data_IF_121758212419
#
_entry.id   IF_121758212419
#
_cell.length_a   1.000
_cell.length_b   1.000
_cell.length_c   1.000
_cell.angle_alpha   90.00
_cell.angle_beta   90.00
_cell.angle_gamma   90.00
#
_symmetry.space_group_name_H-M   'P 1'
#
loop_
_entity.id
_entity.type
_entity.pdbx_description
1 polymer ?
#
# COMPACT_ATOMS: atom_id res chain seq x y z
N UNK A 1 20.90 -4.69 11.66
CA UNK A 1 21.62 -3.32 12.60
C UNK A 1 21.40 -1.68 12.13
N UNK A 2 19.89 -1.17 11.90
CA UNK A 2 19.90 -0.30 11.72
C UNK A 2 20.53 1.16 12.22
N UNK A 3 21.45 1.90 12.02
CA UNK A 3 21.46 3.22 12.95
C UNK A 3 20.15 3.96 12.89
N UNK A 4 19.60 4.36 13.77
CA UNK A 4 18.60 4.96 13.89
C UNK A 4 18.49 6.15 13.17
N UNK A 5 19.33 7.43 13.50
CA UNK A 5 20.20 8.01 12.61
C UNK A 5 20.01 8.27 10.95
N UNK A 6 20.44 7.02 10.34
CA UNK A 6 20.46 6.85 9.36
C UNK A 6 18.90 6.36 8.31
N UNK A 7 17.59 5.94 9.94
CA UNK A 7 16.57 5.39 9.30
C UNK A 7 15.76 6.85 9.28
N UNK A 8 15.58 8.05 10.01
CA UNK A 8 15.26 9.16 10.29
C UNK A 8 16.08 9.74 9.02
N UNK A 9 17.31 10.08 8.54
CA UNK A 9 17.61 10.45 7.34
C UNK A 9 17.54 9.83 6.02
N UNK A 10 16.98 8.79 5.99
CA UNK A 10 16.04 8.38 4.64
C UNK A 10 14.77 8.88 4.84
N UNK A 11 14.24 8.43 6.36
CA UNK A 11 12.31 8.75 5.96
C UNK A 11 12.62 10.25 5.31
N UNK A 12 13.28 11.28 6.43
CA UNK A 12 13.61 12.61 5.95
C UNK A 12 13.51 12.92 4.24
N UNK A 13 14.35 11.88 3.35
CA UNK A 13 14.64 12.44 2.03
C UNK A 13 13.00 12.11 1.33
N UNK A 14 11.95 11.64 1.90
CA UNK A 14 10.86 11.31 1.21
C UNK A 14 10.40 13.14 0.92
N UNK A 15 9.54 12.89 -0.37
CA UNK A 15 9.09 14.71 -0.34
C UNK A 15 7.67 14.66 0.33
N UNK A 16 7.59 13.52 0.91
CA UNK A 16 6.33 13.68 2.08
C UNK A 16 6.39 14.03 3.11
N UNK A 17 7.95 14.21 3.57
CA UNK A 17 8.39 14.93 4.96
C UNK A 17 8.76 16.05 5.23
N UNK A 18 8.32 16.94 5.97
CA UNK A 18 8.70 18.15 5.12
C UNK A 18 10.29 18.39 6.33
N UNK A 19 10.64 17.81 6.90
CA UNK A 19 12.21 18.09 7.99
C UNK A 19 12.54 16.89 8.60
N UNK A 20 13.54 16.73 8.96
CA UNK A 20 14.35 15.77 9.74
C UNK A 20 13.66 15.63 11.18
N UNK A 21 13.07 16.47 11.49
CA UNK A 21 12.29 16.35 12.96
C UNK A 21 10.79 16.05 12.65
N UNK A 22 10.43 16.49 11.88
CA UNK A 22 9.01 15.78 11.11
C UNK A 22 9.15 14.18 10.80
N UNK A 23 10.10 13.84 10.39
CA UNK A 23 10.77 12.32 9.84
C UNK A 23 10.85 11.91 11.34
N UNK A 24 11.97 12.56 12.15
CA UNK A 24 12.05 12.05 13.73
C UNK A 24 10.62 11.53 14.69
N UNK A 25 9.88 12.57 14.61
CA UNK A 25 7.87 12.66 15.09
C UNK A 25 7.86 11.32 14.50
N UNK A 26 7.52 11.14 13.59
CA UNK A 26 7.08 9.84 12.32
C UNK A 26 7.08 8.82 12.99
N UNK A 27 8.94 8.53 12.63
CA UNK A 27 9.37 7.24 12.95
C UNK A 27 9.08 6.55 14.83
N UNK A 28 9.11 7.64 15.39
CA UNK A 28 8.49 7.73 17.28
C UNK A 28 7.12 7.15 17.35
N UNK A 29 6.31 7.96 16.55
CA UNK A 29 4.70 7.79 16.31
C UNK A 29 4.42 6.76 15.82
N UNK A 30 4.94 6.11 14.63
CA UNK A 30 4.85 5.11 13.92
C UNK A 30 5.09 3.97 14.70
N UNK A 31 6.53 3.43 15.78
CA UNK A 31 7.08 2.79 16.32
C UNK A 31 6.27 2.28 17.65
N UNK A 32 5.94 3.94 18.24
CA UNK A 32 4.56 3.74 19.66
C UNK A 32 3.52 3.10 19.28
N UNK A 33 2.92 3.45 18.02
CA UNK A 33 1.62 2.77 17.75
C UNK A 33 1.78 1.46 17.30
N UNK A 34 2.90 1.36 16.66
CA UNK A 34 3.12 -0.84 16.38
C UNK A 34 3.31 -1.14 17.77
N UNK A 35 3.93 -0.90 18.52
CA UNK A 35 4.58 -1.93 19.94
C UNK A 35 3.18 -2.56 20.49
N UNK A 36 2.46 -2.23 20.49
CA UNK A 36 0.86 -3.31 21.36
C UNK A 36 1.01 -4.50 20.13
N UNK A 37 0.88 -4.19 19.27
CA UNK A 37 0.79 -4.97 17.68
C UNK A 37 1.97 -6.67 17.80
N UNK A 38 2.81 -6.26 17.88
CA UNK A 38 4.21 -6.85 17.56
C UNK A 38 4.12 -8.39 19.10
N UNK A 39 4.45 -9.08 18.03
CA UNK A 39 4.71 -10.62 18.81
C UNK A 39 6.23 -9.96 19.85
N UNK A 40 6.43 -11.06 21.00
CA UNK A 40 7.74 -10.81 21.87
C UNK A 40 8.79 -10.29 21.44
N UNK A 41 9.02 -11.22 20.32
CA UNK A 41 10.18 -11.21 19.46
C UNK A 41 10.25 -9.75 18.60
N UNK A 42 9.69 -9.71 18.07
CA UNK A 42 9.65 -8.62 16.47
C UNK A 42 9.63 -6.86 17.68
N UNK A 43 8.87 -7.50 18.83
CA UNK A 43 9.06 -6.37 20.17
C UNK A 43 10.44 -5.99 20.70
N UNK A 44 11.03 -7.07 20.64
CA UNK A 44 12.65 -6.78 21.55
C UNK A 44 13.64 -6.60 20.59
N UNK A 45 13.28 -7.33 18.93
CA UNK A 45 14.37 -6.99 18.30
C UNK A 45 14.16 -4.75 17.87
N UNK A 46 12.72 -4.62 17.80
CA UNK A 46 12.57 -3.39 17.86
C UNK A 46 13.32 -2.70 18.75
N UNK A 47 13.15 -2.90 20.49
CA UNK A 47 13.70 -2.31 21.33
C UNK A 47 15.13 -2.37 21.43
N UNK A 48 15.87 -2.97 20.65
CA UNK A 48 17.39 -3.48 20.45
C UNK A 48 17.67 -2.37 19.58
N UNK A 49 17.16 -2.26 18.58
CA UNK A 49 17.36 -1.16 17.29
C UNK A 49 16.87 0.42 17.90
N UNK A 50 16.10 0.49 18.66
CA UNK A 50 15.38 1.90 19.08
C UNK A 50 16.44 2.32 20.49
N UNK A 51 16.40 4.02 20.05
CA UNK A 51 17.27 4.73 21.21
C UNK A 51 16.98 4.08 22.67
N UNK A 52 17.32 4.95 23.57
CA UNK A 52 17.27 4.79 25.21
C UNK A 52 15.51 5.09 25.17
N UNK A 53 15.78 6.81 24.68
CA UNK A 53 14.89 7.81 24.94
C UNK A 53 13.11 7.07 24.67
N UNK A 54 13.44 6.06 23.52
CA UNK A 54 12.31 5.61 22.86
C UNK A 54 11.87 4.37 23.47
N UNK A 55 12.47 3.74 24.66
CA UNK A 55 12.11 2.23 25.36
C UNK A 55 10.80 2.72 26.44
N UNK A 56 11.16 4.70 27.03
CA UNK A 56 10.00 4.69 27.52
C UNK A 56 8.47 4.53 27.12
N UNK A 57 8.60 5.10 25.83
CA UNK A 57 6.94 5.31 25.29
C UNK A 57 6.48 3.74 25.13
N UNK A 58 6.81 2.84 25.11
CA UNK A 58 6.87 1.43 24.49
C UNK A 58 5.99 1.03 25.92
N UNK A 59 5.44 1.50 26.80
CA UNK A 59 4.61 1.35 27.84
C UNK A 59 3.70 1.56 28.25
N UNK A 60 2.27 1.94 27.08
CA UNK A 60 1.12 2.71 27.34
C UNK A 60 0.38 1.67 27.11
N UNK A 61 -0.66 0.80 28.32
CA UNK A 61 -1.57 -0.12 28.55
C UNK A 61 -2.69 0.42 28.04
N UNK A 62 -3.21 -0.30 26.90
CA UNK A 62 -4.63 -1.22 26.52
C UNK A 62 -5.72 0.41 26.35
N UNK A 63 -5.63 0.84 24.79
CA UNK A 63 -6.70 1.11 24.38
C UNK A 63 -6.98 0.52 22.73
N UNK A 64 -8.15 0.47 22.50
CA UNK A 64 -9.17 -0.33 21.48
C UNK A 64 -7.97 -0.40 20.12
N UNK A 65 -7.61 -1.79 20.41
CA UNK A 65 -6.91 -2.52 18.88
C UNK A 65 -7.69 -1.72 17.53
N UNK A 66 -6.59 -1.23 17.08
CA UNK A 66 -6.36 -1.24 15.59
C UNK A 66 -6.44 -2.15 14.68
N UNK A 67 -7.62 -2.36 14.16
CA UNK A 67 -8.09 -3.63 13.44
C UNK A 67 -7.85 -3.59 12.34
N UNK A 68 -7.71 -2.45 12.14
CA UNK A 68 -7.03 -1.78 10.23
C UNK A 68 -6.40 -0.57 10.14
N UNK A 69 -5.47 -0.28 8.52
CA UNK A 69 -5.07 1.09 8.77
C UNK A 69 -5.12 1.92 9.07
N UNK A 70 -6.57 2.70 9.01
CA UNK A 70 -7.74 3.69 9.18
C UNK A 70 -7.25 3.75 10.86
N UNK A 71 -7.50 3.04 11.39
CA UNK A 71 -7.03 3.34 13.32
C UNK A 71 -5.63 3.34 13.46
N UNK A 72 -4.22 2.86 12.93
CA UNK A 72 -3.56 2.92 13.38
C UNK A 72 -2.81 4.78 12.33
N UNK A 73 -3.34 5.15 11.94
CA UNK A 73 -3.38 6.79 11.04
C UNK A 73 -3.91 6.89 11.86
N UNK A 74 -5.31 7.22 12.16
CA UNK A 74 -5.81 7.72 13.49
C UNK A 74 -4.85 8.24 14.19
N UNK A 75 -4.01 6.98 14.96
CA UNK A 75 -2.95 7.28 15.70
C UNK A 75 -1.80 7.94 15.87
N UNK A 76 -1.89 7.70 14.79
CA UNK A 76 -0.74 8.80 14.43
C UNK A 76 -0.60 10.35 14.00
N UNK A 77 -1.64 10.10 13.54
CA UNK A 77 -2.21 11.32 13.07
C UNK A 77 -2.46 12.05 14.73
N UNK A 78 -3.07 11.68 15.53
CA UNK A 78 -3.21 11.94 16.80
C UNK A 78 -2.07 12.54 17.51
N UNK A 79 -0.95 11.80 17.41
CA UNK A 79 0.00 11.98 18.32
C UNK A 79 1.14 12.76 17.11
N UNK A 80 0.72 13.11 16.04
CA UNK A 80 1.55 14.02 15.39
C UNK A 80 0.95 15.09 15.10
N UNK A 81 -0.51 15.80 15.69
CA UNK A 81 -1.03 16.38 15.55
C UNK A 81 -1.67 16.72 14.21
N UNK A 82 -1.55 16.03 13.12
CA UNK A 82 -2.01 15.84 11.59
C UNK A 82 -2.99 15.74 11.08
N UNK A 83 -3.77 15.59 10.14
CA UNK A 83 -5.02 15.07 9.53
C UNK A 83 -4.42 13.46 9.62
N UNK A 84 -5.43 12.28 9.48
CA UNK A 84 -5.48 11.61 9.83
C UNK A 84 -4.56 10.41 8.38
N UNK A 85 -4.93 10.83 7.24
CA UNK A 85 -4.47 11.03 5.62
C UNK A 85 -2.72 11.05 5.37
N UNK A 86 -2.44 12.41 6.50
CA UNK A 86 -0.91 12.50 6.61
C UNK A 86 -0.47 11.39 7.45
N UNK A 87 -1.25 11.25 8.30
CA UNK A 87 -0.73 9.97 9.75
C UNK A 87 -0.39 8.43 9.05
N UNK A 88 -1.08 8.31 8.15
CA UNK A 88 -1.03 6.85 7.11
C UNK A 88 -0.12 7.35 6.19
N UNK A 89 0.09 7.87 5.71
CA UNK A 89 1.11 8.76 4.30
C UNK A 89 2.91 8.69 5.59
N UNK A 90 2.90 9.16 6.46
CA UNK A 90 3.84 8.73 7.10
C UNK A 90 4.05 7.49 7.86
N UNK A 91 3.53 6.95 8.01
CA UNK A 91 3.23 5.31 8.69
C UNK A 91 3.59 4.30 7.20
N UNK A 92 3.33 4.85 6.32
CA UNK A 92 3.49 3.97 5.64
C UNK A 92 5.28 4.10 4.93
N UNK A 93 5.55 5.37 4.78
CA UNK A 93 6.83 5.92 4.24
C UNK A 93 7.83 5.32 5.66
N UNK A 94 7.40 5.01 6.76
CA UNK A 94 8.27 4.38 8.09
C UNK A 94 8.03 3.54 8.14
N UNK A 95 7.53 2.42 7.75
CA UNK A 95 7.25 1.11 7.28
C UNK A 95 8.13 0.07 6.24
N UNK A 96 7.98 1.15 5.40
CA UNK A 96 9.09 0.39 4.33
C UNK A 96 9.97 1.42 4.30
N UNK A 97 11.00 2.24 4.76
CA UNK A 97 12.16 2.65 5.36
C UNK A 97 12.38 1.04 6.24
N UNK A 98 11.60 0.61 7.24
CA UNK A 98 12.30 -0.13 8.30
C UNK A 98 12.39 -1.67 7.50
N UNK A 99 11.03 -1.89 6.56
CA UNK A 99 11.40 -3.20 5.66
C UNK A 99 12.69 -3.35 4.81
N UNK A 100 12.96 -2.04 3.88
CA UNK A 100 14.29 -2.23 3.65
C UNK A 100 15.50 -2.14 4.06
N UNK A 101 15.37 -1.60 5.12
CA UNK A 101 16.50 -1.41 5.84
C UNK A 101 17.36 -2.67 7.10
N UNK A 102 15.76 -3.51 7.04
CA UNK A 102 16.22 -4.68 7.82
C UNK A 102 14.89 -5.86 7.14
N UNK A 103 15.28 -6.62 6.16
CA UNK A 103 14.19 -7.60 5.49
C UNK A 103 13.94 -8.39 6.63
N UNK A 104 14.52 -9.04 7.48
CA UNK A 104 13.77 -9.97 8.64
C UNK A 104 13.20 -9.15 9.77
N UNK A 105 13.63 -7.78 10.09
CA UNK A 105 12.02 -7.36 10.97
C UNK A 105 11.20 -6.67 9.97
N UNK A 106 11.18 -6.71 8.46
CA UNK A 106 10.49 -6.72 7.97
C UNK A 106 9.05 -7.71 7.86
N UNK A 107 9.51 -9.22 7.63
CA UNK A 107 9.14 -10.31 7.48
C UNK A 107 8.15 -10.35 8.84
N UNK A 108 9.25 -10.49 10.21
CA UNK A 108 8.39 -10.37 11.44
C UNK A 108 7.02 -8.97 11.73
N UNK A 109 7.27 -8.12 10.90
CA UNK A 109 6.21 -7.09 11.10
C UNK A 109 5.00 -7.22 10.23
N UNK A 110 5.19 -8.05 8.85
CA UNK A 110 4.06 -8.31 7.95
C UNK A 110 3.73 -9.25 8.30
N UNK A 111 4.09 -10.60 9.75
CA UNK A 111 3.36 -11.51 10.25
C UNK A 111 1.91 -11.10 11.47
N UNK A 112 2.66 -9.89 11.94
CA UNK A 112 2.17 -9.05 13.35
C UNK A 112 1.01 -8.10 12.64
N UNK A 113 0.92 -7.88 11.42
CA UNK A 113 0.03 -6.50 11.07
C UNK A 113 -0.83 -6.98 10.34
N UNK A 114 -1.67 -6.26 10.15
CA UNK A 114 -2.95 -6.34 9.10
C UNK A 114 -2.56 -6.62 7.42
N UNK A 115 -3.52 -7.04 6.89
CA UNK A 115 -3.22 -7.37 5.42
C UNK A 115 -2.42 -5.91 4.84
N UNK A 116 -3.55 -4.77 4.51
CA UNK A 116 -3.64 -4.19 4.07
C UNK A 116 -1.80 -3.39 4.77
N UNK A 117 -1.58 -3.50 5.35
CA UNK A 117 0.03 -2.87 6.18
C UNK A 117 0.84 -4.09 5.43
N UNK A 118 0.63 -5.33 6.10
CA UNK A 118 1.50 -6.27 5.69
C UNK A 118 1.90 -6.13 4.37
N UNK A 119 1.35 -5.73 3.38
CA UNK A 119 1.37 -5.97 2.13
C UNK A 119 2.80 -4.82 1.39
N UNK A 120 2.17 -3.82 2.15
CA UNK A 120 3.60 -2.47 2.46
C UNK A 120 4.97 -2.76 3.09
N UNK A 121 4.86 -4.05 3.49
CA UNK A 121 6.31 -4.11 4.29
C UNK A 121 6.85 -5.24 3.58
N UNK A 122 5.85 -6.20 2.96
CA UNK A 122 6.03 -7.31 1.37
C UNK A 122 7.05 -6.99 0.63
N UNK A 123 6.55 -5.68 0.07
CA UNK A 123 6.68 -4.99 -1.17
C UNK A 123 6.83 -3.51 -1.03
N UNK A 124 7.45 -2.94 -0.65
CA UNK A 124 7.71 -1.95 -0.48
C UNK A 124 8.06 -1.05 -1.41
N UNK A 125 8.67 -1.19 -2.34
CA UNK A 125 8.59 -0.01 -3.61
C UNK A 125 7.79 -0.24 -4.61
N UNK A 126 6.88 -1.62 -4.55
CA UNK A 126 5.32 -1.80 -5.27
C UNK A 126 4.51 -0.58 -4.50
N UNK A 127 4.07 -1.10 -2.80
CA UNK A 127 4.21 0.20 -2.31
C UNK A 127 4.16 1.23 -2.23
N UNK A 128 5.24 1.92 -2.29
CA UNK A 128 5.40 3.55 -3.33
C UNK A 128 4.89 3.94 -4.16
N UNK A 129 4.71 3.17 -4.96
CA UNK A 129 3.84 3.65 -6.33
C UNK A 129 2.36 4.04 -6.05
N UNK A 130 2.04 3.50 -5.02
CA UNK A 130 0.71 3.21 -5.00
C UNK A 130 0.14 3.86 -3.69
N UNK A 131 0.81 5.09 -2.99
CA UNK A 131 0.32 6.34 -2.28
C UNK A 131 0.25 7.99 -3.57
N UNK A 132 -0.87 7.67 -4.08
CA UNK A 132 -1.90 8.55 -4.80
C UNK A 132 -2.80 9.00 -4.26
N UNK A 133 -3.17 8.71 -2.82
CA UNK A 133 -4.32 9.88 -1.75
C UNK A 133 -3.80 11.18 -1.90
N UNK A 134 -4.12 11.85 -2.63
CA UNK A 134 -4.09 13.40 -2.29
C UNK A 134 -3.56 13.57 -1.34
N UNK A 135 -3.18 15.17 -0.57
CA UNK A 135 -3.05 15.53 0.51
C UNK A 135 -4.08 15.79 1.24
N UNK A 136 -5.14 15.42 0.46
CA UNK A 136 -6.65 15.00 1.36
C UNK A 136 -7.50 13.94 1.07
N UNK A 137 -6.83 12.79 1.31
CA UNK A 137 -7.73 10.96 1.14
C UNK A 137 -8.27 11.01 -0.25
N UNK A 138 -8.27 11.99 -0.86
CA UNK A 138 -8.52 11.68 -2.39
C UNK A 138 -8.11 10.94 -3.41
N UNK A 139 -8.40 10.39 -4.12
CA UNK A 139 -7.70 9.60 -5.23
C UNK A 139 -6.90 10.95 -6.10
N UNK A 140 -5.39 10.83 -6.05
CA UNK A 140 -4.53 11.53 -6.97
C UNK A 140 -4.31 10.61 -7.97
N UNK A 141 -3.83 11.70 -9.12
CA UNK A 141 -3.56 11.16 -10.58
C UNK A 141 -1.73 10.18 -10.62
N UNK A 142 -1.76 9.06 -10.70
CA UNK A 142 -0.79 8.74 -10.69
C UNK A 142 0.67 9.76 -11.68
N UNK A 143 1.92 10.22 -11.25
CA UNK A 143 2.91 10.52 -12.09
C UNK A 143 3.35 9.57 -13.07
N UNK A 144 4.14 9.64 -13.98
CA UNK A 144 4.67 9.14 -15.09
C UNK A 144 5.54 8.10 -14.63
N UNK A 145 6.66 8.46 -13.85
CA UNK A 145 7.24 7.73 -13.50
C UNK A 145 7.07 6.27 -12.35
N UNK A 146 6.22 6.84 -11.62
CA UNK A 146 5.23 5.45 -10.96
C UNK A 146 4.34 4.59 -11.75
N UNK A 147 3.84 5.19 -12.99
CA UNK A 147 3.18 4.50 -13.76
C UNK A 147 3.89 3.87 -14.76
N UNK A 148 5.20 4.10 -15.34
CA UNK A 148 6.20 3.74 -15.61
C UNK A 148 6.89 2.41 -15.30
N UNK A 149 6.90 2.36 -13.66
CA UNK A 149 7.48 1.29 -12.84
C UNK A 149 6.01 0.02 -12.54
N UNK A 150 5.06 0.89 -12.33
CA UNK A 150 3.77 -0.45 -12.61
C UNK A 150 3.54 -1.12 -13.54
N UNK A 151 3.77 -0.61 -15.06
CA UNK A 151 3.70 -1.09 -16.08
C UNK A 151 4.91 -2.19 -16.09
N UNK A 152 5.94 -2.73 -15.55
CA UNK A 152 6.81 -3.22 -15.64
C UNK A 152 5.57 -4.57 -14.87
N UNK A 153 5.32 -4.32 -14.48
CA UNK A 153 4.67 -5.43 -13.32
C UNK A 153 3.11 -5.73 -14.19
N UNK A 154 3.11 -5.18 -15.11
CA UNK A 154 1.55 -5.08 -15.97
C UNK A 154 1.77 -5.12 -17.37
N UNK A 155 2.47 -6.48 -17.76
CA UNK A 155 3.26 -5.96 -19.18
C UNK A 155 1.94 -6.16 -20.03
N UNK A 156 0.82 -6.78 -20.23
CA UNK A 156 -0.34 -6.86 -20.91
C UNK A 156 -1.16 -5.84 -20.96
N UNK A 157 -0.95 -4.67 -20.08
CA UNK A 157 -1.84 -3.47 -19.64
C UNK A 157 -1.05 -2.50 -20.61
N UNK A 158 -1.72 -1.78 -21.71
CA UNK A 158 -1.17 -0.45 -22.56
C UNK A 158 -2.14 0.79 -22.08
N UNK A 159 -1.35 1.69 -21.97
CA UNK A 159 -2.42 3.06 -22.00
C UNK A 159 -1.03 3.84 -21.75
N UNK A 160 -1.97 4.95 -20.78
CA UNK A 160 -0.77 6.57 -20.28
C UNK A 160 -1.62 6.72 -18.82
N UNK A 161 -1.31 7.87 -18.05
CA UNK A 161 -1.62 8.22 -17.47
C UNK A 161 -3.15 8.66 -17.11
N UNK A 162 -3.81 8.92 -18.30
CA UNK A 162 -5.60 8.93 -18.09
C UNK A 162 -6.29 7.50 -18.04
N UNK A 163 -5.86 6.19 -18.69
CA UNK A 163 -5.79 5.38 -18.63
C UNK A 163 -5.34 4.07 -19.10
N UNK A 164 -5.64 2.62 -18.35
CA UNK A 164 -5.26 1.50 -18.61
C UNK A 164 -6.13 0.67 -19.48
N UNK A 165 -5.30 -0.31 -20.57
CA UNK A 165 -6.64 -1.15 -20.89
C UNK A 165 -5.94 -2.19 -21.24
N UNK A 166 -6.67 -3.57 -21.14
CA UNK A 166 -6.13 -4.70 -21.17
C UNK A 166 -6.83 -5.65 -22.46
N UNK A 167 -6.83 -6.44 -23.23
CA UNK A 167 -7.50 -7.08 -24.09
C UNK A 167 -7.21 -8.28 -23.89
N UNK A 168 -8.13 -9.64 -23.04
CA UNK A 168 -8.44 -10.50 -23.59
C UNK A 168 -8.87 -11.57 -23.91
N UNK A 169 -8.43 -12.09 -24.83
CA UNK A 169 -9.09 -13.70 -25.87
C UNK A 169 -9.46 -14.63 -25.09
N UNK A 170 -10.97 -14.56 -25.13
CA UNK A 170 -10.86 -16.22 -24.82
C UNK A 170 -12.28 -16.38 -25.50
N UNK A 171 -13.00 -17.68 -25.57
CA UNK A 171 -14.48 -17.88 -25.93
C UNK A 171 -15.11 -17.45 -25.11
N UNK A 172 -16.60 -16.95 -25.97
CA UNK A 172 -17.31 -16.46 -25.41
C UNK A 172 -18.54 -16.80 -24.12
N UNK A 173 -18.33 -18.43 -24.28
CA UNK A 173 -18.70 -18.96 -22.99
C UNK A 173 -17.71 -18.67 -21.81
N UNK A 174 -16.98 -18.44 -21.43
CA UNK A 174 -15.68 -17.97 -20.24
C UNK A 174 -15.59 -16.69 -20.00
N UNK A 175 -16.00 -16.63 -20.50
CA UNK A 175 -16.27 -14.46 -20.36
C UNK A 175 -17.31 -14.42 -18.44
N UNK A 176 -18.53 -14.74 -18.91
CA UNK A 176 -19.27 -14.49 -17.62
C UNK A 176 -18.41 -15.40 -16.67
N UNK A 177 -17.84 -16.54 -16.46
CA UNK A 177 -16.86 -17.05 -15.70
C UNK A 177 -15.91 -15.47 -14.79
N UNK A 178 -15.38 -15.21 -15.91
CA UNK A 178 -14.46 -14.37 -15.92
C UNK A 178 -14.58 -13.08 -15.14
N UNK A 179 -15.77 -12.45 -15.75
CA UNK A 179 -16.49 -11.36 -14.88
C UNK A 179 -16.85 -11.63 -13.47
N UNK A 180 -17.49 -12.67 -13.21
CA UNK A 180 -18.22 -12.96 -12.00
C UNK A 180 -16.72 -13.59 -11.29
N UNK A 181 -15.70 -13.83 -11.51
CA UNK A 181 -14.47 -13.69 -11.00
C UNK A 181 -13.33 -12.44 -10.24
N UNK A 182 -13.52 -11.72 -11.13
CA UNK A 182 -13.09 -10.09 -11.27
C UNK A 182 -14.24 -9.12 -10.01
N UNK A 183 -15.20 -10.00 -10.08
CA UNK A 183 -16.39 -8.88 -9.40
C UNK A 183 -15.85 -9.69 -7.77
N UNK A 184 -15.83 -10.67 -7.50
CA UNK A 184 -15.61 -11.23 -6.49
C UNK A 184 -14.17 -10.86 -6.18
N UNK A 185 -13.28 -10.57 -6.56
CA UNK A 185 -11.63 -10.47 -6.03
C UNK A 185 -12.13 -8.41 -6.05
N UNK A 186 -12.65 -7.34 -6.69
CA UNK A 186 -12.78 -6.08 -6.76
C UNK A 186 -14.20 -5.70 -5.57
N UNK A 187 -14.84 -6.60 -4.78
CA UNK A 187 -15.97 -6.12 -4.05
C UNK A 187 -15.76 -5.20 -2.95
N UNK A 188 -14.34 -5.40 -2.48
CA UNK A 188 -13.65 -4.72 -1.46
C UNK A 188 -13.18 -3.57 -1.96
N UNK A 189 -12.82 -3.15 -3.57
CA UNK A 189 -12.07 -2.11 -3.59
C UNK A 189 -12.88 -0.89 -3.44
N UNK A 190 -14.93 -0.74 -3.72
CA UNK A 190 -15.23 0.17 -3.93
C UNK A 190 -15.26 0.69 -5.39
N UNK A 191 -14.75 -0.01 -6.30
CA UNK A 191 -14.69 0.44 -7.80
C UNK A 191 -14.25 -1.14 -8.50
N UNK A 192 -15.08 -0.93 -9.94
CA UNK A 192 -14.98 -2.02 -10.50
C UNK A 192 -14.35 -1.64 -12.25
N UNK A 193 -13.64 -2.31 -12.77
CA UNK A 193 -13.62 -1.89 -14.53
C UNK A 193 -14.01 -1.87 -15.49
N UNK A 194 -14.23 -0.69 -16.03
CA UNK A 194 -14.81 -0.79 -17.32
C UNK A 194 -14.65 -2.34 -18.28
N UNK A 195 -15.80 -3.04 -18.81
CA UNK A 195 -15.49 -3.49 -19.81
C UNK A 195 -16.09 -3.60 -20.85
N UNK A 196 -15.82 -4.15 -22.18
CA UNK A 196 -16.63 -4.32 -23.35
C UNK A 196 -16.58 -5.77 -23.78
N UNK A 197 -17.55 -6.65 -24.27
CA UNK A 197 -17.50 -8.08 -25.07
C UNK A 197 -16.67 -7.76 -26.53
N UNK A 198 -15.95 -8.12 -26.29
CA UNK A 198 -15.65 -8.20 -28.28
C UNK A 198 -15.66 -9.51 -29.00
N UNK A 199 -15.46 -9.38 -30.20
CA UNK A 199 -16.11 -10.88 -31.24
C UNK A 199 -14.96 -11.97 -30.31
N UNK A 200 -13.49 -11.50 -30.40
CA UNK A 200 -12.69 -12.32 -29.86
C UNK A 200 -12.05 -12.33 -28.37
N UNK A 201 -13.09 -11.46 -27.58
CA UNK A 201 -13.16 -11.38 -26.16
C UNK A 201 -13.84 -10.76 -25.43
N UNK A 202 -12.75 -10.08 -24.19
CA UNK A 202 -13.07 -9.22 -24.07
C UNK A 202 -11.76 -8.29 -23.42
N UNK A 203 -12.61 -6.48 -23.19
CA UNK A 203 -11.01 -5.73 -23.08
C UNK A 203 -11.68 -4.98 -21.74
N UNK A 204 -10.85 -4.65 -20.99
CA UNK A 204 -10.82 -4.66 -19.54
C UNK A 204 -10.19 -2.99 -19.70
N UNK A 205 -10.88 -1.65 -18.75
CA UNK A 205 -10.66 -0.42 -19.00
C UNK A 205 -10.58 -0.17 -17.30
N UNK A 206 -9.31 0.40 -16.75
CA UNK A 206 -9.33 0.94 -15.17
C UNK A 206 -8.93 2.54 -15.68
N UNK A 207 -9.97 3.11 -14.95
CA UNK A 207 -9.40 4.96 -14.35
C UNK A 207 -10.93 5.05 -13.83
N UNK A 208 -10.15 6.16 -12.63
CA UNK A 208 -10.96 6.68 -11.55
C UNK A 208 -11.83 7.80 -12.36
N UNK A 209 -12.86 7.27 -12.17
CA UNK A 209 -13.81 8.50 -13.59
C UNK A 209 -13.77 9.86 -12.82
N UNK A 210 -13.85 9.90 -11.10
CA UNK A 210 -13.96 11.52 -10.38
C UNK A 210 -12.90 12.08 -10.78
N UNK A 211 -11.37 11.79 -11.29
CA UNK A 211 -10.38 12.12 -11.21
C UNK A 211 -9.93 12.39 -12.78
N UNK A 212 -10.86 11.73 -13.93
CA UNK A 212 -10.24 11.49 -14.53
C UNK A 212 -9.24 11.30 -15.34
N UNK A 213 -8.24 10.24 -14.23
CA UNK A 213 -7.08 9.22 -14.53
C UNK A 213 -6.73 8.19 -13.92
N UNK A 214 -5.54 7.65 -14.47
CA UNK A 214 -5.09 6.13 -13.63
C UNK A 214 -4.50 6.86 -12.20
N UNK A 215 -5.25 5.98 -10.97
CA UNK A 215 -4.67 6.05 -9.68
C UNK A 215 -4.01 5.26 -9.66
N UNK A 216 -3.38 4.79 -8.16
CA UNK A 216 -3.41 3.30 -7.90
C UNK A 216 -4.10 3.13 -7.55
N UNK A 217 -5.68 2.94 -6.76
CA UNK A 217 -6.96 2.50 -6.96
C UNK A 217 -6.78 1.28 -8.70
N UNK A 218 -6.69 2.17 -9.39
CA UNK A 218 -6.27 1.49 -10.95
C UNK A 218 -5.58 0.21 -11.02
N UNK A 219 -4.22 0.62 -10.73
CA UNK A 219 -3.40 -0.25 -10.15
C UNK A 219 -3.87 -1.76 -10.11
N UNK A 220 -4.42 -1.48 -8.67
CA UNK A 220 -4.74 -2.21 -7.93
C UNK A 220 -5.87 -3.18 -8.38
N UNK A 221 -6.95 -2.87 -9.29
CA UNK A 221 -7.86 -3.31 -10.21
C UNK A 221 -6.98 -3.42 -11.37
N UNK A 222 -6.08 -3.03 -11.95
CA UNK A 222 -5.43 -3.96 -13.08
C UNK A 222 -4.54 -5.55 -12.44
N UNK A 223 -4.19 -5.28 -11.70
CA UNK A 223 -3.61 -6.67 -10.60
C UNK A 223 -4.73 -7.78 -10.65
N UNK A 224 -6.05 -7.17 -9.61
CA UNK A 224 -6.87 -8.45 -9.36
C UNK A 224 -7.42 -9.02 -10.77
N UNK A 225 -7.84 -8.37 -11.68
CA UNK A 225 -7.96 -8.46 -13.56
C UNK A 225 -6.94 -9.21 -13.91
N UNK A 226 -5.38 -9.17 -14.07
CA UNK A 226 -4.76 -10.05 -14.20
C UNK A 226 -4.53 -11.52 -13.47
N UNK A 227 -4.83 -11.02 -12.20
CA UNK A 227 -5.29 -12.45 -11.56
C UNK A 227 -6.18 -13.49 -11.64
N UNK A 228 -7.77 -12.80 -11.95
CA UNK A 228 -8.94 -13.47 -12.15
C UNK A 228 -8.79 -13.82 -13.75
N UNK A 229 -7.98 -13.57 -14.62
CA UNK A 229 -7.23 -14.21 -16.16
C UNK A 229 -6.48 -15.09 -16.04
N UNK A 230 -5.38 -15.30 -15.07
CA UNK A 230 -5.14 -16.13 -14.56
C UNK A 230 -5.16 -17.30 -14.41
N UNK A 231 -6.54 -17.13 -13.24
CA UNK A 231 -6.98 -18.18 -12.56
C UNK A 231 -8.10 -19.05 -13.92
N UNK A 232 -8.40 -17.97 -14.32
CA UNK A 232 -9.69 -18.86 -15.53
C UNK A 232 -8.67 -19.41 -16.46
N UNK A 233 -7.85 -18.75 -17.02
CA UNK A 233 -7.11 -19.80 -18.01
C UNK A 233 -6.28 -20.68 -17.89
N UNK A 234 -5.84 -20.46 -16.38
CA UNK A 234 -5.41 -22.15 -15.90
C UNK A 234 -6.03 -23.02 -15.73
N UNK A 235 -7.42 -22.87 -15.52
CA UNK A 235 -8.57 -23.97 -15.18
C UNK A 235 -9.09 -24.50 -16.31
N UNK A 236 -8.35 -24.74 -17.79
CA UNK A 236 -8.20 -25.36 -18.69
C UNK A 236 -8.32 -27.09 -19.12
#
# INVERSE_FOLDING_TARGET
>A
MIAHQELIDRVAAHDEVADSEEARRAVHAVVAALSPHLVPRAREELRQELPRSLRNNVGGTGAAFATDSGALARRVGEDLHCPPEHGLQLTRTVLSEIALASPGLGEDLAVSLPEDLAEWVRDPVGAQGRSDTGATGAPSRLDEATLSAARERLPDWEGDTRRLTRSVRLPKDRIPPLLARVDRLCRDLNSSPHHETTDDGIVFTVQTASVGAVTTQDIELAERVDRAVAEVGSGG
#
